data_IF_968990631290
#
_entry.id   IF_968990631290
#
_cell.length_a   1.000
_cell.length_b   1.000
_cell.length_c   1.000
_cell.angle_alpha   90.00
_cell.angle_beta   90.00
_cell.angle_gamma   90.00
#
_symmetry.space_group_name_H-M   'P 1'
#
loop_
_entity.id
_entity.type
_entity.pdbx_description
1 polymer ?
#
# COMPACT_ATOMS: atom_id res chain seq x y z
N UNK A 1 -21.17 -19.80 9.65
CA UNK A 1 -21.70 -18.56 9.81
C UNK A 1 -20.94 -17.21 9.87
N UNK A 2 -21.04 -16.87 9.14
CA UNK A 2 -20.13 -15.47 8.32
C UNK A 2 -20.57 -14.35 9.49
N UNK A 3 -19.54 -13.56 10.21
CA UNK A 3 -20.17 -12.50 10.86
C UNK A 3 -19.85 -11.41 10.44
N UNK A 4 -20.61 -10.69 9.53
CA UNK A 4 -19.91 -9.15 9.06
C UNK A 4 -20.20 -8.46 10.17
N UNK A 5 -18.86 -7.58 10.52
CA UNK A 5 -18.90 -6.41 11.34
C UNK A 5 -18.91 -5.42 10.49
N UNK A 6 -19.57 -4.33 9.80
CA UNK A 6 -19.72 -2.96 9.92
C UNK A 6 -19.00 -2.04 11.46
N UNK A 7 -17.82 -1.34 10.75
CA UNK A 7 -17.49 -0.31 11.43
C UNK A 7 -17.40 1.05 11.42
N UNK A 8 -18.63 1.90 11.28
CA UNK A 8 -18.66 3.01 10.81
C UNK A 8 -18.00 4.46 12.13
N UNK A 9 -16.67 4.96 11.58
CA UNK A 9 -15.88 5.54 12.48
C UNK A 9 -16.55 7.33 11.87
N UNK A 10 -17.66 8.21 12.52
CA UNK A 10 -17.70 9.31 12.58
C UNK A 10 -17.04 9.87 13.56
N UNK A 11 -16.01 11.13 13.20
CA UNK A 11 -15.11 12.02 14.03
C UNK A 11 -15.48 13.32 13.99
N UNK A 12 -16.12 14.22 15.18
CA UNK A 12 -16.01 15.39 15.37
C UNK A 12 -14.60 16.03 15.49
N UNK A 13 -14.44 17.16 14.30
CA UNK A 13 -13.13 17.81 14.77
C UNK A 13 -13.60 19.00 15.43
N UNK A 14 -12.72 19.13 16.48
CA UNK A 14 -13.03 20.31 17.66
C UNK A 14 -11.61 20.51 17.98
N UNK A 15 -11.12 21.92 17.42
CA UNK A 15 -9.89 22.36 17.70
C UNK A 15 -10.36 23.51 18.69
N UNK A 16 -9.75 23.36 20.15
CA UNK A 16 -9.65 24.63 20.99
C UNK A 16 -8.48 25.01 21.33
N UNK A 17 -7.98 26.46 20.09
CA UNK A 17 -6.63 26.63 20.34
C UNK A 17 -6.93 27.71 21.74
N UNK A 18 -6.09 27.28 22.70
CA UNK A 18 -6.55 28.36 24.19
C UNK A 18 -5.38 29.12 24.12
N UNK A 19 -5.13 29.80 24.15
CA UNK A 19 -3.53 31.44 24.27
C UNK A 19 -3.59 32.02 25.21
N UNK A 20 -2.55 31.53 26.13
CA UNK A 20 -2.81 32.15 27.62
C UNK A 20 -1.56 33.14 27.02
N UNK A 21 -1.80 34.37 27.94
CA UNK A 21 -1.56 35.52 27.74
C UNK A 21 -0.93 35.79 29.31
N UNK A 22 0.53 35.72 28.89
CA UNK A 22 1.36 36.26 30.24
C UNK A 22 1.31 37.98 30.72
N UNK A 23 1.15 38.20 31.68
CA UNK A 23 1.20 39.53 32.18
C UNK A 23 2.72 40.21 32.72
N UNK A 24 3.33 40.89 31.99
CA UNK A 24 4.67 41.58 32.62
C UNK A 24 4.51 42.34 33.66
N UNK A 25 5.70 41.87 34.20
CA UNK A 25 5.96 43.11 35.84
C UNK A 25 6.21 44.86 35.47
N UNK A 26 5.97 45.27 36.50
CA UNK A 26 5.94 46.32 37.08
C UNK A 26 7.33 47.21 36.77
N UNK A 27 7.07 48.72 36.40
CA UNK A 27 7.65 49.67 37.03
C UNK A 27 8.03 50.70 38.38
N UNK A 28 9.09 50.72 38.81
CA UNK A 28 8.53 52.13 40.15
C UNK A 28 9.24 53.33 39.86
N UNK A 29 8.18 54.00 40.67
CA UNK A 29 9.33 55.32 40.95
C UNK A 29 8.83 55.86 42.67
N UNK A 30 9.60 56.10 43.18
CA UNK A 30 9.12 56.94 45.04
C UNK A 30 9.49 58.52 44.91
N UNK A 31 9.03 59.12 45.73
CA UNK A 31 9.30 60.33 46.42
C UNK A 31 8.81 60.39 48.20
N UNK A 32 9.88 61.51 49.04
CA UNK A 32 9.88 61.02 50.37
C UNK A 32 9.56 61.64 51.34
N UNK A 33 9.27 61.23 52.70
CA UNK A 33 9.65 62.13 53.64
C UNK A 33 8.08 62.78 54.15
N UNK A 34 7.55 62.81 55.90
CA UNK A 34 7.58 63.04 56.92
C UNK A 34 6.84 62.23 58.25
N UNK A 35 7.12 61.83 59.27
CA UNK A 35 6.75 61.53 60.51
C UNK A 35 5.67 61.16 60.85
N UNK A 36 5.40 60.72 61.94
CA UNK A 36 4.24 60.95 62.75
C UNK A 36 4.30 59.48 63.95
N UNK A 37 5.07 59.47 65.24
CA UNK A 37 5.35 59.27 66.38
C UNK A 37 3.40 57.99 66.74
N UNK A 38 4.13 56.68 67.09
CA UNK A 38 2.63 56.13 67.43
C UNK A 38 3.62 54.54 67.54
N UNK A 39 3.25 54.36 69.10
CA UNK A 39 3.80 53.11 69.16
C UNK A 39 3.05 52.20 69.13
N UNK A 40 3.46 50.74 68.40
CA UNK A 40 2.89 49.93 68.78
C UNK A 40 4.15 48.60 68.67
N UNK A 41 4.09 47.31 69.33
CA UNK A 41 4.64 46.94 69.59
C UNK A 41 3.61 45.35 68.59
N UNK A 42 4.54 45.00 67.61
CA UNK A 42 4.29 43.79 66.94
C UNK A 42 5.60 42.96 66.49
N UNK A 43 5.22 41.13 67.32
CA UNK A 43 5.57 40.20 67.16
C UNK A 43 6.50 40.64 65.75
N UNK A 44 8.00 39.82 66.04
CA UNK A 44 9.02 39.27 65.40
C UNK A 44 8.43 38.26 64.35
N UNK A 45 8.42 38.41 63.25
CA UNK A 45 7.66 37.16 62.10
C UNK A 45 9.06 36.88 61.70
N UNK A 46 9.32 35.91 61.88
CA UNK A 46 10.90 35.29 61.55
C UNK A 46 10.48 34.83 59.85
N UNK A 47 10.97 35.57 58.98
CA UNK A 47 11.11 35.63 57.63
C UNK A 47 11.76 34.19 57.20
N UNK A 48 10.88 33.10 56.99
CA UNK A 48 11.63 31.82 56.52
C UNK A 48 11.71 31.98 55.02
N UNK A 49 12.72 31.32 55.02
CA UNK A 49 13.29 31.19 53.31
C UNK A 49 12.29 30.54 52.47
N UNK A 50 11.25 30.78 51.96
CA UNK A 50 10.45 29.75 51.15
C UNK A 50 11.17 29.20 49.91
N UNK A 51 11.81 28.17 50.01
CA UNK A 51 12.37 27.36 48.90
C UNK A 51 11.36 27.32 48.27
N UNK A 52 11.31 27.12 46.34
CA UNK A 52 10.43 26.45 45.87
C UNK A 52 10.57 25.02 46.26
N UNK A 53 9.41 24.83 46.29
CA UNK A 53 8.88 23.32 45.91
C UNK A 53 9.32 22.75 44.92
N UNK A 54 10.44 22.52 44.62
CA UNK A 54 10.77 21.19 43.34
C UNK A 54 9.52 20.25 43.47
N UNK A 55 8.35 20.59 42.83
CA UNK A 55 7.68 19.02 42.52
C UNK A 55 8.26 18.08 41.75
N UNK A 56 8.97 17.49 42.33
CA UNK A 56 9.37 16.02 42.46
C UNK A 56 8.19 15.36 41.92
N UNK A 57 7.35 15.74 40.76
CA UNK A 57 6.49 15.01 40.42
C UNK A 57 7.13 13.87 39.54
N UNK A 58 7.47 12.77 40.16
CA UNK A 58 7.92 11.43 39.43
C UNK A 58 7.19 11.10 38.61
N UNK A 59 8.12 11.40 37.17
CA UNK A 59 6.78 11.10 35.88
C UNK A 59 6.30 9.91 36.76
N UNK A 60 4.88 9.62 36.35
CA UNK A 60 4.23 8.45 36.55
C UNK A 60 4.72 8.17 34.92
N UNK A 61 5.51 6.83 35.13
CA UNK A 61 4.75 5.87 33.92
C UNK A 61 3.46 4.97 34.41
N UNK A 62 3.26 5.98 33.70
CA UNK A 62 1.99 5.69 33.09
C UNK A 62 1.43 4.41 32.47
N UNK A 63 1.04 3.06 33.71
CA UNK A 63 1.48 1.60 33.15
C UNK A 63 0.51 1.74 31.65
N UNK A 64 1.08 0.37 30.97
CA UNK A 64 0.97 0.68 29.79
C UNK A 64 -0.87 0.82 29.22
N UNK A 65 -1.38 0.84 28.22
CA UNK A 65 -2.52 0.80 28.56
C UNK A 65 -3.22 -0.25 28.27
N UNK A 66 -4.79 -0.46 28.86
CA UNK A 66 -5.21 -1.76 28.95
C UNK A 66 -5.44 -2.54 27.43
N UNK A 67 -5.85 -1.07 26.70
CA UNK A 67 -5.64 -1.58 24.85
C UNK A 67 -4.01 -2.20 24.27
N UNK A 68 -3.37 -1.85 25.06
CA UNK A 68 -1.64 -2.30 24.61
C UNK A 68 -1.51 -3.94 24.50
N UNK A 69 -2.03 -4.82 25.81
CA UNK A 69 -2.12 -5.92 25.82
C UNK A 69 -2.88 -6.58 25.21
N UNK A 70 -3.82 -6.05 25.05
CA UNK A 70 -5.23 -7.02 24.08
C UNK A 70 -4.95 -6.60 22.69
N UNK A 71 -4.24 -5.60 22.30
CA UNK A 71 -3.82 -5.46 20.65
C UNK A 71 -2.60 -6.07 20.58
N UNK A 72 -1.53 -6.89 21.50
CA UNK A 72 -0.50 -7.35 21.36
C UNK A 72 -0.91 -8.94 21.25
N UNK A 73 -1.82 -9.02 22.20
CA UNK A 73 -1.90 -10.54 21.82
C UNK A 73 -2.85 -10.90 21.00
N UNK A 74 -3.75 -10.20 20.34
CA UNK A 74 -4.47 -10.04 18.80
C UNK A 74 -3.46 -10.19 17.79
N UNK A 75 -2.15 -8.89 17.91
CA UNK A 75 -1.24 -9.47 16.68
C UNK A 75 -0.25 -10.99 17.16
N UNK A 76 0.17 -10.96 17.77
CA UNK A 76 0.55 -12.27 17.97
C UNK A 76 -0.28 -13.41 17.36
N UNK A 77 -1.73 -13.82 17.91
CA UNK A 77 -2.21 -14.80 17.05
C UNK A 77 -2.42 -14.69 15.65
N UNK A 78 -2.86 -13.12 15.39
CA UNK A 78 -2.76 -13.61 13.39
C UNK A 78 -1.33 -13.92 13.08
N UNK A 79 -0.47 -13.24 13.71
CA UNK A 79 0.52 -13.64 13.28
C UNK A 79 1.53 -15.06 13.18
N UNK A 80 0.85 -15.85 14.31
CA UNK A 80 1.09 -17.62 14.47
C UNK A 80 0.11 -18.35 12.91
N UNK A 81 -1.00 -17.61 13.22
CA UNK A 81 -1.38 -18.05 12.03
C UNK A 81 -1.23 -17.99 10.50
N UNK A 82 -1.04 -16.95 10.56
CA UNK A 82 0.09 -16.35 9.06
C UNK A 82 0.93 -16.82 8.45
N UNK A 83 2.03 -17.39 9.79
CA UNK A 83 3.07 -18.48 9.41
C UNK A 83 2.84 -19.45 9.18
N UNK A 84 1.40 -20.19 9.76
CA UNK A 84 1.49 -21.66 9.82
C UNK A 84 0.44 -21.69 8.28
N UNK A 85 -0.08 -21.22 8.09
CA UNK A 85 -0.77 -21.33 6.52
C UNK A 85 -0.76 -20.23 5.40
N UNK A 86 -0.21 -19.21 5.88
CA UNK A 86 -0.32 -18.21 4.59
C UNK A 86 0.74 -18.66 3.61
N UNK A 87 2.00 -18.96 3.89
CA UNK A 87 2.82 -19.47 3.05
C UNK A 87 2.46 -21.10 2.48
N UNK A 88 1.98 -22.23 3.19
CA UNK A 88 1.47 -23.28 2.56
C UNK A 88 0.70 -23.09 1.98
N UNK A 89 -0.03 -22.02 1.93
CA UNK A 89 -1.16 -21.71 0.56
C UNK A 89 -0.21 -21.37 -0.75
N UNK A 90 1.07 -20.81 -0.74
CA UNK A 90 1.30 -20.34 -1.70
C UNK A 90 2.86 -21.18 -2.03
N UNK A 91 2.61 -22.75 -1.61
CA UNK A 91 3.58 -23.45 -2.15
C UNK A 91 3.71 -23.40 -3.98
N UNK A 92 2.91 -23.62 -4.61
CA UNK A 92 2.37 -23.43 -5.98
C UNK A 92 3.16 -22.61 -6.49
N UNK A 93 2.96 -20.80 -6.13
CA UNK A 93 3.48 -20.07 -6.66
C UNK A 93 5.15 -20.08 -6.25
N UNK A 94 5.68 -20.30 -5.15
CA UNK A 94 7.18 -20.04 -4.82
C UNK A 94 7.83 -21.16 -5.68
N UNK A 95 7.42 -22.65 -5.94
CA UNK A 95 7.86 -23.36 -6.88
C UNK A 95 7.80 -22.97 -8.13
N UNK A 96 7.21 -22.10 -9.11
CA UNK A 96 7.04 -21.60 -10.41
C UNK A 96 7.72 -20.20 -10.10
N UNK A 97 7.89 -19.61 -8.93
CA UNK A 97 8.79 -18.60 -9.17
C UNK A 97 10.05 -19.21 -9.16
N UNK A 98 10.55 -19.82 -8.63
CA UNK A 98 11.99 -20.43 -8.37
C UNK A 98 12.22 -21.26 -9.87
N UNK A 99 11.46 -22.13 -10.75
CA UNK A 99 11.68 -22.38 -11.91
C UNK A 99 11.80 -21.59 -12.52
N UNK A 100 11.23 -20.51 -12.75
CA UNK A 100 11.33 -19.53 -13.98
C UNK A 100 12.74 -18.66 -13.74
N UNK A 101 13.31 -18.21 -12.35
CA UNK A 101 14.19 -17.30 -12.36
C UNK A 101 15.59 -18.37 -12.42
N UNK A 102 15.60 -19.73 -12.10
CA UNK A 102 16.29 -20.83 -12.54
C UNK A 102 16.75 -21.02 -13.84
N UNK A 103 15.49 -20.81 -14.72
CA UNK A 103 16.02 -21.06 -15.94
C UNK A 103 15.96 -19.90 -17.01
N UNK A 104 15.63 -18.31 -16.05
CA UNK A 104 15.87 -17.29 -16.83
C UNK A 104 16.67 -16.78 -16.15
N UNK A 105 17.82 -16.30 -16.96
CA UNK A 105 19.02 -14.98 -16.31
C UNK A 105 18.81 -13.70 -16.04
N UNK A 106 17.53 -13.78 -15.24
CA UNK A 106 17.31 -12.40 -14.76
C UNK A 106 17.75 -12.38 -13.13
N UNK A 107 18.60 -10.95 -12.55
CA UNK A 107 18.97 -10.69 -11.36
C UNK A 107 17.79 -9.88 -10.69
N UNK A 108 17.42 -10.72 -9.45
CA UNK A 108 16.00 -9.61 -9.06
C UNK A 108 17.15 -8.66 -7.88
N UNK A 109 16.26 -7.93 -8.06
CA UNK A 109 16.48 -7.04 -6.58
C UNK A 109 15.01 -6.94 -5.79
N UNK A 110 14.82 -7.55 -4.48
CA UNK A 110 13.65 -7.48 -4.06
C UNK A 110 14.60 -7.09 -2.58
N UNK A 111 13.58 -5.48 -1.71
CA UNK A 111 13.70 -4.92 -0.84
C UNK A 111 12.89 -4.94 0.58
N UNK A 112 13.18 -5.85 1.48
CA UNK A 112 12.20 -6.19 2.65
C UNK A 112 11.66 -4.81 3.42
N UNK A 113 10.48 -4.83 3.03
CA UNK A 113 10.10 -3.32 3.71
C UNK A 113 9.45 -2.27 2.20
N UNK A 114 9.98 -2.66 1.28
CA UNK A 114 9.88 -2.03 0.34
C UNK A 114 8.46 -2.96 -1.27
N UNK A 115 7.84 -1.88 -1.54
CA UNK A 115 6.93 -2.52 -2.02
C UNK A 115 7.19 -3.14 -3.65
N UNK A 116 7.97 -2.34 -4.14
CA UNK A 116 8.66 -2.35 -5.80
C UNK A 116 9.77 -3.39 -5.56
N UNK A 117 9.60 -4.39 -7.08
CA UNK A 117 10.35 -5.34 -7.25
C UNK A 117 11.20 -5.11 -8.38
N UNK A 118 12.36 -5.14 -8.49
CA UNK A 118 13.04 -5.34 -9.81
C UNK A 118 13.66 -6.32 -10.02
N UNK A 119 13.63 -6.53 -11.97
CA UNK A 119 13.78 -8.14 -12.63
C UNK A 119 15.36 -6.97 -13.69
N UNK A 120 16.27 -7.88 -13.50
CA UNK A 120 17.40 -7.02 -14.68
C UNK A 120 18.14 -8.20 -15.25
N UNK A 121 18.00 -7.98 -16.55
CA UNK A 121 19.19 -8.83 -17.38
C UNK A 121 19.69 -7.98 -19.13
N UNK A 122 20.45 -8.38 -19.22
CA UNK A 122 21.33 -8.00 -20.48
C UNK A 122 20.83 -8.73 -21.75
N UNK A 123 20.68 -8.11 -22.56
CA UNK A 123 20.13 -8.85 -23.97
C UNK A 123 21.28 -8.13 -25.25
N UNK A 124 22.49 -9.45 -25.69
CA UNK A 124 22.79 -8.37 -26.28
C UNK A 124 23.65 -7.63 -25.84
N UNK A 125 23.35 -6.15 -26.75
CA UNK A 125 24.17 -4.35 -25.93
C UNK A 125 23.05 -4.00 -25.33
N UNK A 126 21.71 -3.95 -24.84
CA UNK A 126 20.86 -3.87 -24.03
C UNK A 126 20.49 -3.97 -22.82
N UNK A 127 20.16 -3.03 -21.93
CA UNK A 127 19.84 -3.08 -20.57
C UNK A 127 18.48 -3.51 -20.18
N UNK A 128 17.65 -4.62 -19.90
CA UNK A 128 16.33 -4.72 -19.69
C UNK A 128 16.37 -4.69 -18.52
N UNK A 129 15.13 -4.14 -17.90
CA UNK A 129 14.33 -3.79 -16.49
C UNK A 129 13.20 -4.12 -16.41
N UNK A 130 12.57 -5.22 -15.51
CA UNK A 130 10.84 -4.73 -15.21
C UNK A 130 11.21 -4.21 -14.13
N UNK A 131 9.88 -3.33 -13.92
CA UNK A 131 9.64 -2.97 -12.38
C UNK A 131 8.01 -3.30 -12.32
N UNK A 132 7.36 -4.11 -11.37
CA UNK A 132 6.41 -3.84 -10.58
C UNK A 132 5.98 -3.95 -9.30
N UNK A 133 5.33 -3.64 -8.54
CA UNK A 133 4.65 -3.12 -7.05
C UNK A 133 3.54 -4.38 -6.26
N UNK A 134 3.66 -4.87 -5.49
CA UNK A 134 2.49 -5.21 -4.42
C UNK A 134 1.62 -4.13 -3.95
N UNK A 135 1.40 -3.12 -4.83
CA UNK A 135 0.48 -1.90 -4.72
C UNK A 135 -0.24 -1.91 -5.49
N UNK A 136 -0.59 -3.53 -6.42
CA UNK A 136 -1.22 -3.07 -7.48
C UNK A 136 -2.65 -4.31 -6.68
N UNK A 137 -2.25 -5.16 -5.94
CA UNK A 137 -3.20 -6.14 -5.29
C UNK A 137 -4.20 -5.24 -4.35
N UNK A 138 -3.96 -4.02 -4.08
CA UNK A 138 -4.43 -3.24 -2.80
C UNK A 138 -5.55 -2.92 -3.95
N UNK A 139 -4.97 -1.78 -4.93
CA UNK A 139 -5.88 -1.11 -6.06
C UNK A 139 -7.17 -1.75 -6.41
N UNK A 140 -6.27 -3.53 -6.74
CA UNK A 140 -8.03 -3.86 -7.12
C UNK A 140 -8.83 -4.39 -6.07
N UNK A 141 -8.29 -4.88 -5.05
CA UNK A 141 -9.33 -4.51 -3.67
C UNK A 141 -10.66 -3.69 -3.54
N UNK A 142 -9.50 -2.02 -4.17
CA UNK A 142 -10.86 -0.82 -3.76
C UNK A 142 -11.83 -0.77 -4.88
N UNK A 143 -11.14 -1.10 -6.51
CA UNK A 143 -12.33 -1.34 -7.65
C UNK A 143 -13.29 -2.39 -7.62
N UNK A 144 -12.96 -3.80 -6.95
CA UNK A 144 -14.02 -4.38 -7.04
C UNK A 144 -14.65 -3.94 -5.91
N UNK A 145 -14.92 -3.60 -4.65
CA UNK A 145 -15.25 -3.25 -3.98
C UNK A 145 -16.51 -1.57 -4.60
N UNK A 146 -16.15 -1.06 -5.02
CA UNK A 146 -16.77 -0.48 -5.84
C UNK A 146 -17.78 -0.51 -6.90
N UNK A 147 -17.60 -1.51 -7.66
CA UNK A 147 -18.04 -2.09 -8.77
C UNK A 147 -19.37 -2.80 -8.14
N UNK A 148 -18.90 -3.72 -6.97
CA UNK A 148 -20.17 -4.12 -6.42
C UNK A 148 -20.91 -3.00 -5.56
N UNK A 149 -21.03 -2.02 -5.04
CA UNK A 149 -21.65 -0.33 -4.42
C UNK A 149 -22.15 -0.26 -5.61
N UNK A 150 -21.63 0.00 -6.88
CA UNK A 150 -22.48 0.29 -8.30
C UNK A 150 -23.43 -0.70 -8.74
N UNK A 151 -23.69 -1.91 -8.35
CA UNK A 151 -24.50 -2.82 -8.67
C UNK A 151 -25.82 -2.83 -7.65
N UNK A 152 -25.66 -1.88 -6.27
CA UNK A 152 -26.42 -1.96 -5.18
C UNK A 152 -27.14 -1.08 -5.88
N UNK A 153 -26.63 -0.04 -6.74
CA UNK A 153 -27.67 1.83 -6.74
C UNK A 153 -28.46 1.40 -8.17
N UNK A 154 -28.38 0.23 -8.90
CA UNK A 154 -28.85 0.20 -10.29
C UNK A 154 -30.20 -0.80 -9.73
N UNK A 155 -30.97 -0.85 -8.60
CA UNK A 155 -32.02 -2.30 -8.24
C UNK A 155 -33.24 -1.16 -7.92
N UNK A 156 -33.75 -0.15 -9.27
CA UNK A 156 -35.08 0.48 -9.27
C UNK A 156 -35.40 0.23 -10.44
N UNK A 157 -35.52 -0.95 -11.12
CA UNK A 157 -36.93 -0.75 -12.13
C UNK A 157 -38.09 -1.04 -11.86
N UNK A 158 -38.77 -0.83 -12.65
CA UNK A 158 -40.69 -1.04 -11.68
C UNK A 158 -40.89 -2.43 -12.68
N UNK A 159 -41.26 -2.73 -11.18
CA UNK A 159 -42.19 -4.35 -11.67
C UNK A 159 -43.01 -4.35 -12.58
N UNK A 160 -43.12 -5.02 -13.26
CA UNK A 160 -44.03 -5.14 -14.53
C UNK A 160 -45.06 -6.28 -14.32
N UNK A 161 -46.16 -6.29 -13.50
CA UNK A 161 -46.83 -7.61 -12.99
C UNK A 161 -47.67 -7.51 -14.34
N UNK A 162 -47.53 -8.92 -14.99
CA UNK A 162 -49.02 -9.82 -15.32
C UNK A 162 -48.32 -10.93 -16.32
N UNK A 163 -48.58 -12.00 -15.15
CA UNK A 163 -49.48 -13.06 -15.36
C UNK A 163 -49.23 -14.52 -15.11
N UNK A 164 -50.07 -15.19 -14.56
CA UNK A 164 -50.33 -16.58 -14.43
C UNK A 164 -50.26 -17.64 -14.78
N UNK A 165 -49.35 -18.56 -15.07
CA UNK A 165 -48.94 -19.41 -15.86
C UNK A 165 -48.20 -20.46 -15.62
N UNK A 166 -48.26 -21.62 -15.03
CA UNK A 166 -47.97 -22.65 -14.50
C UNK A 166 -46.90 -22.88 -15.12
N UNK A 167 -45.81 -23.29 -14.36
CA UNK A 167 -44.49 -24.19 -15.04
C UNK A 167 -43.99 -24.97 -14.27
N UNK A 168 -43.83 -26.39 -14.11
CA UNK A 168 -43.77 -27.27 -12.95
C UNK A 168 -42.37 -27.14 -13.02
N UNK A 169 -41.40 -26.73 -11.96
CA UNK A 169 -39.81 -27.08 -11.44
C UNK A 169 -39.22 -27.95 -11.05
N UNK A 170 -38.78 -28.89 -12.35
CA UNK A 170 -38.65 -29.75 -12.08
C UNK A 170 -37.20 -30.20 -10.98
N UNK A 171 -37.16 -31.06 -10.04
CA UNK A 171 -35.59 -30.97 -9.21
C UNK A 171 -34.53 -31.69 -10.04
N UNK A 172 -33.86 -30.92 -10.86
CA UNK A 172 -32.51 -32.00 -11.77
C UNK A 172 -31.52 -30.34 -12.13
N UNK A 173 -30.71 -29.80 -10.92
CA UNK A 173 -29.33 -28.93 -11.32
C UNK A 173 -28.67 -29.66 -10.02
N UNK A 174 -28.40 -30.73 -10.07
CA UNK A 174 -27.16 -31.27 -8.93
C UNK A 174 -25.45 -30.81 -10.78
N UNK A 175 -25.95 -30.06 -10.54
CA UNK A 175 -23.99 -30.20 -11.53
C UNK A 175 -23.07 -31.51 -10.32
N UNK A 176 -22.58 -32.13 -11.95
CA UNK A 176 -21.73 -32.80 -11.62
C UNK A 176 -20.66 -33.12 -10.85
N UNK A 177 -19.97 -33.83 -9.92
CA UNK A 177 -18.83 -33.56 -9.45
C UNK A 177 -17.74 -33.61 -10.43
N UNK A 178 -17.47 -33.69 -11.39
CA UNK A 178 -16.50 -33.24 -12.74
C UNK A 178 -16.56 -31.63 -12.78
N UNK A 179 -17.35 -30.74 -12.81
CA UNK A 179 -17.70 -29.45 -13.12
C UNK A 179 -17.20 -28.49 -11.93
N UNK A 180 -16.97 -29.44 -10.97
CA UNK A 180 -16.79 -28.82 -9.66
C UNK A 180 -15.29 -28.60 -9.64
N UNK A 181 -14.39 -29.07 -10.55
CA UNK A 181 -12.93 -28.95 -10.49
C UNK A 181 -12.31 -28.41 -11.27
N UNK A 182 -13.18 -27.49 -11.89
CA UNK A 182 -12.53 -26.32 -13.16
C UNK A 182 -12.62 -24.77 -12.50
N UNK A 183 -13.41 -24.58 -11.47
CA UNK A 183 -14.04 -23.25 -10.08
C UNK A 183 -13.16 -22.99 -9.51
N UNK A 184 -11.71 -24.02 -9.21
CA UNK A 184 -11.02 -23.07 -8.31
C UNK A 184 -9.45 -22.51 -8.73
N UNK A 185 -9.35 -22.32 -10.05
CA UNK A 185 -8.63 -21.70 -10.23
C UNK A 185 -8.82 -19.97 -10.27
N UNK A 186 -8.25 -19.87 -8.87
CA UNK A 186 -8.43 -18.05 -8.47
C UNK A 186 -7.88 -17.61 -9.62
N UNK A 187 -8.78 -16.47 -9.94
CA UNK A 187 -8.04 -15.62 -11.27
C UNK A 187 -6.60 -15.29 -10.78
N UNK A 188 -6.01 -14.80 -11.66
CA UNK A 188 -5.69 -13.94 -12.03
C UNK A 188 -5.14 -12.62 -12.24
N UNK A 189 -4.78 -12.03 -11.02
CA UNK A 189 -5.11 -10.78 -11.29
C UNK A 189 -4.81 -9.25 -11.93
N UNK A 190 -4.65 -8.77 -12.96
CA UNK A 190 -3.75 -8.08 -13.76
C UNK A 190 -2.63 -7.20 -12.55
N UNK A 191 -1.60 -7.74 -12.94
CA UNK A 191 -0.42 -6.96 -12.58
C UNK A 191 -0.05 -5.87 -13.65
N UNK A 192 0.27 -4.72 -13.25
CA UNK A 192 1.24 -3.57 -13.77
C UNK A 192 2.60 -3.60 -13.72
N UNK A 193 3.05 -3.92 -15.07
CA UNK A 193 4.66 -3.87 -15.40
C UNK A 193 5.70 -3.22 -16.26
N UNK A 194 6.63 -1.90 -15.62
CA UNK A 194 7.44 -1.69 -16.40
C UNK A 194 7.89 -2.03 -16.90
N UNK A 195 8.13 -2.27 -18.50
CA UNK A 195 9.47 -2.50 -18.94
C UNK A 195 10.35 -1.50 -19.38
N UNK A 196 11.78 -1.29 -19.01
CA UNK A 196 12.20 -0.27 -19.95
C UNK A 196 13.65 -1.53 -20.58
N UNK A 197 13.67 -0.94 -21.56
CA UNK A 197 15.01 -1.38 -22.54
C UNK A 197 16.18 -0.23 -22.75
N UNK A 198 17.38 0.01 -22.61
CA UNK A 198 18.32 0.48 -22.42
C UNK A 198 19.11 0.37 -23.42
N UNK A 199 19.39 1.17 -24.61
CA UNK A 199 20.45 0.60 -25.37
C UNK A 199 22.14 2.17 -25.37
N UNK A 200 23.16 1.34 -25.40
CA UNK A 200 24.18 2.35 -24.91
C UNK A 200 24.37 3.47 -26.20
N UNK A 201 24.20 4.35 -25.69
CA UNK A 201 24.12 5.95 -26.35
C UNK A 201 22.70 6.37 -27.93
N UNK A 202 21.36 5.43 -27.39
CA UNK A 202 20.23 5.86 -28.25
C UNK A 202 18.98 5.50 -26.97
N UNK A 203 19.09 5.83 -26.22
CA UNK A 203 18.50 6.03 -24.72
C UNK A 203 17.53 5.19 -24.57
N UNK A 204 16.27 5.04 -24.07
CA UNK A 204 15.54 4.01 -23.75
C UNK A 204 14.17 3.74 -23.47
N UNK A 205 13.26 2.84 -24.11
CA UNK A 205 12.40 2.97 -24.08
C UNK A 205 11.45 2.36 -23.10
N UNK A 206 10.86 3.05 -22.42
CA UNK A 206 9.55 2.58 -21.35
C UNK A 206 8.39 1.96 -22.48
N UNK A 207 8.06 0.96 -21.58
CA UNK A 207 7.00 -0.08 -22.01
C UNK A 207 6.02 -0.59 -20.69
N UNK A 208 4.45 0.29 -21.22
CA UNK A 208 4.02 0.01 -19.91
C UNK A 208 3.06 -1.08 -20.32
N UNK A 209 3.03 -2.21 -19.45
CA UNK A 209 1.93 -3.36 -19.67
C UNK A 209 1.29 -4.12 -18.63
N UNK A 210 0.78 -4.81 -18.59
CA UNK A 210 -0.42 -5.53 -17.52
C UNK A 210 -0.13 -7.32 -18.06
N UNK A 211 0.26 -7.53 -17.01
CA UNK A 211 0.41 -9.03 -17.07
C UNK A 211 -0.78 -9.78 -16.67
N UNK A 212 -1.50 -10.63 -17.06
CA UNK A 212 -2.65 -10.70 -16.83
C UNK A 212 -2.79 -12.55 -17.40
N UNK A 213 -2.80 -13.45 -17.02
CA UNK A 213 -3.65 -14.48 -17.79
C UNK A 213 -2.51 -15.38 -19.00
N UNK A 214 -1.26 -15.25 -18.37
CA UNK A 214 -0.04 -15.53 -18.91
C UNK A 214 0.57 -14.64 -20.18
N UNK A 215 -0.23 -13.66 -20.73
CA UNK A 215 -0.01 -12.24 -21.30
C UNK A 215 0.54 -11.01 -20.86
N UNK A 216 1.36 -10.63 -21.90
CA UNK A 216 1.69 -8.87 -21.68
C UNK A 216 0.94 -8.24 -22.60
N UNK A 217 0.18 -7.74 -21.91
CA UNK A 217 -1.02 -6.36 -22.77
C UNK A 217 -0.08 -5.45 -22.74
N UNK A 218 -0.03 -4.23 -23.91
CA UNK A 218 0.90 -3.59 -24.26
C UNK A 218 -0.30 -2.09 -23.74
N UNK A 219 -0.01 -0.95 -23.04
CA UNK A 219 -0.50 -0.13 -22.68
C UNK A 219 -0.26 1.06 -23.46
N UNK A 220 1.16 1.28 -23.55
CA UNK A 220 1.79 2.75 -23.75
C UNK A 220 3.28 2.45 -23.79
N UNK A 221 4.02 2.60 -24.67
CA UNK A 221 5.25 2.73 -25.62
C UNK A 221 5.94 4.25 -25.54
N UNK A 222 6.87 4.56 -24.72
CA UNK A 222 7.71 5.72 -24.79
C UNK A 222 8.92 5.88 -24.65
N UNK A 223 9.40 7.21 -25.47
CA UNK A 223 11.06 7.08 -25.99
C UNK A 223 11.88 8.40 -25.18
N UNK A 224 12.55 8.02 -24.58
CA UNK A 224 13.45 8.64 -23.87
C UNK A 224 15.10 8.86 -24.36
N UNK A 225 15.20 10.06 -24.92
CA UNK A 225 16.59 10.58 -25.55
C UNK A 225 17.82 10.07 -24.08
N UNK A 226 17.24 10.30 -22.83
CA UNK A 226 17.78 9.89 -21.74
C UNK A 226 17.36 8.89 -20.79
N UNK A 227 18.48 7.65 -20.99
CA UNK A 227 17.72 6.55 -19.97
C UNK A 227 17.53 6.84 -18.70
N UNK A 228 18.26 8.04 -17.72
CA UNK A 228 17.75 8.28 -16.43
C UNK A 228 16.45 8.77 -16.12
N UNK A 229 15.63 8.62 -17.52
CA UNK A 229 13.95 8.98 -17.40
C UNK A 229 13.01 8.03 -17.33
N UNK A 230 13.49 7.03 -17.90
CA UNK A 230 12.72 5.78 -18.15
C UNK A 230 12.81 5.21 -16.74
N UNK A 231 13.78 5.56 -15.61
CA UNK A 231 14.31 4.89 -14.49
C UNK A 231 13.85 5.91 -13.29
N UNK A 232 13.14 7.28 -13.61
CA UNK A 232 12.60 8.30 -12.55
C UNK A 232 12.67 8.15 -11.70
N UNK A 233 13.02 7.98 -10.45
CA UNK A 233 12.97 7.41 -8.58
C UNK A 233 12.95 8.52 -8.05
N UNK A 234 13.30 9.80 -8.49
CA UNK A 234 13.39 11.55 -8.19
C UNK A 234 11.92 12.01 -8.56
N UNK A 235 11.07 12.48 -7.74
CA UNK A 235 10.07 13.27 -7.94
C UNK A 235 10.38 14.54 -9.61
N UNK A 236 11.64 14.85 -8.89
CA UNK A 236 11.63 15.75 -10.32
C UNK A 236 12.25 15.49 -11.83
N UNK A 237 13.06 14.41 -11.69
CA UNK A 237 12.73 13.21 -13.16
C UNK A 237 11.70 12.69 -13.51
N UNK A 238 10.86 12.25 -12.39
CA UNK A 238 9.53 12.01 -12.75
C UNK A 238 8.53 13.12 -12.75
N UNK A 239 8.71 14.46 -12.79
CA UNK A 239 8.15 15.67 -13.63
C UNK A 239 8.61 15.96 -14.85
N UNK A 240 10.05 15.47 -14.83
CA UNK A 240 10.49 15.68 -16.35
C UNK A 240 9.94 14.63 -16.89
N UNK A 241 10.14 13.45 -17.00
CA UNK A 241 9.15 12.62 -17.34
C UNK A 241 7.80 12.39 -18.10
N UNK A 242 6.85 13.61 -17.23
CA UNK A 242 5.33 13.52 -17.76
C UNK A 242 5.64 14.84 -18.49
N UNK A 243 6.74 15.44 -18.66
CA UNK A 243 6.33 16.51 -19.36
C UNK A 243 7.13 16.27 -20.94
N UNK A 244 7.47 15.12 -21.02
CA UNK A 244 7.35 14.90 -22.41
C UNK A 244 6.41 13.55 -22.94
N UNK A 245 6.38 13.83 -24.25
CA UNK A 245 5.65 13.02 -25.40
C UNK A 245 5.28 11.45 -24.99
N UNK A 246 4.39 10.82 -24.07
CA UNK A 246 4.56 9.46 -24.01
C UNK A 246 3.85 8.22 -24.76
N UNK A 247 4.22 9.03 -26.41
CA UNK A 247 3.11 8.24 -27.40
C UNK A 247 1.97 8.17 -27.92
N UNK A 248 1.30 7.70 -28.91
CA UNK A 248 -0.14 7.93 -28.74
C UNK A 248 -0.54 6.77 -28.11
N UNK A 249 -1.76 6.30 -27.80
CA UNK A 249 -2.54 4.83 -27.51
C UNK A 249 -1.79 3.86 -28.09
N UNK A 250 -1.54 2.76 -27.48
CA UNK A 250 -1.02 1.36 -28.29
C UNK A 250 -2.27 1.09 -29.35
N UNK A 251 -3.39 0.83 -29.13
CA UNK A 251 -4.54 0.38 -29.75
C UNK A 251 -4.87 1.27 -31.08
N UNK A 252 -4.32 2.43 -31.54
CA UNK A 252 -4.69 3.08 -32.48
C UNK A 252 -3.38 3.19 -32.97
N UNK A 253 -2.21 1.82 -32.90
CA UNK A 253 -1.00 1.92 -33.74
C UNK A 253 -1.28 1.00 -34.83
N UNK A 254 -0.93 0.80 -35.77
CA UNK A 254 -0.84 -0.28 -36.54
C UNK A 254 -0.79 -1.72 -36.42
N UNK A 255 -1.91 -2.59 -36.49
CA UNK A 255 -1.85 -3.76 -36.62
C UNK A 255 -0.42 -4.29 -36.74
N UNK A 256 -0.13 -4.49 -37.55
CA UNK A 256 1.34 -5.26 -37.97
C UNK A 256 2.67 -4.43 -37.02
N UNK A 257 2.81 -3.50 -36.70
CA UNK A 257 3.67 -2.61 -35.48
C UNK A 257 3.13 -3.04 -34.03
N UNK A 258 1.85 -3.44 -33.68
CA UNK A 258 1.74 -3.74 -32.08
C UNK A 258 2.21 -5.16 -32.48
N UNK A 259 2.07 -5.88 -33.57
CA UNK A 259 2.46 -7.63 -33.31
C UNK A 259 3.73 -7.72 -33.09
N UNK A 260 4.66 -6.66 -33.83
CA UNK A 260 6.02 -6.52 -34.25
C UNK A 260 6.97 -6.17 -32.76
N UNK A 261 6.28 -5.07 -31.94
CA UNK A 261 6.65 -4.30 -30.57
C UNK A 261 6.05 -5.99 -29.97
N UNK A 262 5.44 -7.03 -30.03
CA UNK A 262 5.16 -7.99 -28.91
C UNK A 262 6.23 -9.27 -28.96
N UNK A 263 6.48 -9.20 -30.18
CA UNK A 263 7.61 -10.13 -30.63
C UNK A 263 8.46 -9.75 -30.21
N UNK A 264 8.91 -8.46 -30.48
CA UNK A 264 10.23 -7.58 -29.94
C UNK A 264 10.54 -7.73 -28.25
N UNK A 265 9.64 -7.97 -27.46
CA UNK A 265 9.20 -7.75 -26.09
C UNK A 265 9.51 -9.49 -25.99
N UNK A 266 8.81 -10.45 -26.76
CA UNK A 266 8.63 -12.09 -26.49
C UNK A 266 10.30 -12.66 -26.47
N UNK A 267 11.12 -11.97 -27.59
CA UNK A 267 12.55 -12.19 -27.89
C UNK A 267 13.64 -12.03 -27.11
N UNK A 268 13.41 -11.17 -26.07
CA UNK A 268 13.96 -10.35 -24.96
C UNK A 268 13.56 -11.74 -23.63
N UNK A 269 12.82 -12.05 -23.60
CA UNK A 269 11.94 -13.20 -22.10
C UNK A 269 11.38 -12.67 -21.78
N UNK A 270 10.14 -11.64 -22.12
CA UNK A 270 9.03 -10.59 -21.86
C UNK A 270 8.00 -11.74 -22.05
N UNK A 271 7.56 -13.10 -21.87
CA UNK A 271 6.82 -13.67 -22.37
C UNK A 271 5.65 -14.64 -21.20
N UNK A 272 4.99 -15.52 -21.56
CA UNK A 272 4.28 -16.08 -21.07
C UNK A 272 4.62 -16.53 -19.75
N UNK A 273 5.74 -17.72 -19.67
CA UNK A 273 6.69 -18.01 -18.26
C UNK A 273 6.56 -16.56 -17.28
N UNK A 274 7.14 -15.69 -17.47
CA UNK A 274 7.04 -14.52 -17.20
C UNK A 274 6.26 -13.74 -16.97
N UNK A 275 4.96 -13.67 -17.48
CA UNK A 275 3.71 -12.84 -17.12
C UNK A 275 2.58 -14.06 -16.47
N UNK A 276 3.03 -15.17 -16.17
CA UNK A 276 2.35 -16.01 -14.98
C UNK A 276 3.23 -15.90 -13.77
N UNK A 277 4.32 -15.75 -13.72
CA UNK A 277 5.35 -15.45 -13.11
C UNK A 277 5.16 -14.51 -11.75
N UNK A 278 5.16 -12.98 -12.46
CA UNK A 278 4.57 -12.15 -11.95
C UNK A 278 3.26 -12.44 -10.47
N UNK A 279 2.13 -12.31 -11.06
CA UNK A 279 1.47 -12.16 -10.19
C UNK A 279 1.80 -12.95 -8.73
N UNK A 280 2.39 -14.26 -9.07
CA UNK A 280 2.62 -15.83 -8.07
C UNK A 280 3.60 -14.81 -7.52
N UNK A 281 4.63 -14.26 -7.47
CA UNK A 281 5.43 -13.31 -6.97
C UNK A 281 5.18 -11.91 -6.30
N UNK A 282 3.91 -11.30 -6.41
CA UNK A 282 3.00 -10.39 -5.95
C UNK A 282 2.62 -10.76 -4.66
N UNK A 283 1.92 -11.87 -4.84
CA UNK A 283 1.20 -12.56 -3.78
C UNK A 283 2.22 -12.75 -2.92
N UNK A 284 3.37 -14.12 -3.11
CA UNK A 284 4.07 -14.28 -1.86
C UNK A 284 4.66 -12.72 -1.40
N UNK A 285 5.21 -12.22 -2.13
CA UNK A 285 5.81 -10.85 -1.65
C UNK A 285 4.84 -10.15 -0.62
N UNK A 286 3.69 -9.88 -0.75
CA UNK A 286 2.55 -9.56 -0.23
C UNK A 286 2.36 -10.30 1.22
N UNK A 287 2.51 -10.94 1.34
CA UNK A 287 2.55 -11.84 2.51
C UNK A 287 3.31 -12.54 3.01
N UNK A 288 5.07 -12.42 2.49
CA UNK A 288 6.33 -11.49 3.65
C UNK A 288 5.68 -10.28 3.85
N UNK A 289 5.57 -9.36 3.64
CA UNK A 289 5.65 -7.73 3.73
C UNK A 289 4.58 -7.74 4.75
N UNK A 290 3.25 -8.78 4.85
CA UNK A 290 2.33 -8.75 5.76
C UNK A 290 2.47 -9.17 7.29
N UNK A 291 3.26 -10.49 6.94
CA UNK A 291 3.82 -11.37 8.28
C UNK A 291 5.39 -9.70 9.06
N UNK A 292 6.01 -9.32 8.34
CA UNK A 292 7.21 -8.02 8.77
C UNK A 292 6.33 -6.84 9.10
N UNK A 293 5.19 -7.08 8.69
CA UNK A 293 4.23 -5.68 9.12
C UNK A 293 3.35 -5.90 10.17
N UNK A 294 2.93 -7.38 10.91
CA UNK A 294 2.43 -7.58 11.67
C UNK A 294 3.54 -7.66 12.86
N UNK A 295 4.49 -8.00 12.59
CA UNK A 295 6.14 -8.25 13.51
C UNK A 295 6.39 -6.48 13.84
N UNK A 296 6.60 -6.31 13.11
CA UNK A 296 6.67 -4.76 13.39
C UNK A 296 5.64 -3.70 14.61
N UNK A 297 4.80 -4.36 13.75
CA UNK A 297 3.26 -3.08 14.62
C UNK A 297 3.59 -3.58 16.08
N UNK A 298 3.34 -5.09 16.14
CA UNK A 298 3.77 -5.96 17.80
C UNK A 298 4.99 -5.33 18.49
N UNK A 299 5.80 -4.91 17.72
CA UNK A 299 7.15 -4.94 18.38
C UNK A 299 7.01 -2.90 18.72
N UNK A 300 6.40 -2.51 18.10
CA UNK A 300 6.05 -1.14 18.37
C UNK A 300 5.17 -0.89 19.44
N UNK A 301 3.81 -1.73 19.40
CA UNK A 301 3.27 -1.64 20.54
C UNK A 301 3.33 -2.06 21.77
N UNK A 302 4.53 -2.84 22.04
CA UNK A 302 5.07 -3.80 23.30
C UNK A 302 6.03 -3.37 23.79
N UNK A 303 6.83 -1.93 23.25
CA UNK A 303 8.12 -1.21 23.63
C UNK A 303 7.48 0.18 25.02
#
# INVERSE_FOLDING_TARGET
MMSLRTLTRSVPRTISRSLAISSRSALFRPVPAVPRNGIQSALQQAMKPSYAAFSTSRAFKQSAAEGDFELVAKLEDELKHEKASGLEDLDSSVQNIQYVLQNNSWEIKDVPGEQEVSLTKKFGNEEIRLTFTVADLQNLSEQEELDALGDELDFDQPANKGNAGSVSQAPEDSVSPADREMEDAEPSFPARVNVTIEKPSNGALLIQTVAQDGLFQIEEVSYFSKPDLAHAQTAEKDWDRQSLYAGPPFENLDEDLQTYLERYLEERGINAELATMIPDYIQVKEQKEYVRWLESVKNFVSA
#
